data_IF_099614101575
#
_entry.id   IF_099614101575
#
_cell.length_a   1.000
_cell.length_b   1.000
_cell.length_c   1.000
_cell.angle_alpha   90.00
_cell.angle_beta   90.00
_cell.angle_gamma   90.00
#
_symmetry.space_group_name_H-M   'P 1'
#
loop_
_entity.id
_entity.type
_entity.pdbx_description
1 polymer ?
#
# COMPACT_ATOMS: atom_id res chain seq x y z
N UNK A 1 -7.21 -46.26 -17.32
CA UNK A 1 -7.43 -45.52 -18.74
C UNK A 1 -8.97 -44.51 -17.73
N UNK A 2 -8.38 -43.84 -17.02
CA UNK A 2 -9.42 -43.00 -16.25
C UNK A 2 -9.21 -41.45 -16.78
N UNK A 3 -10.38 -40.97 -18.15
CA UNK A 3 -10.17 -40.17 -19.17
C UNK A 3 -11.04 -38.92 -18.44
N UNK A 4 -10.15 -37.75 -19.45
CA UNK A 4 -10.77 -36.27 -19.26
C UNK A 4 -10.88 -35.38 -17.87
N UNK A 5 -10.01 -34.77 -17.36
CA UNK A 5 -9.55 -33.47 -16.74
C UNK A 5 -10.82 -32.73 -17.82
N UNK A 6 -11.98 -32.36 -17.38
CA UNK A 6 -12.66 -31.56 -17.50
C UNK A 6 -12.57 -29.71 -16.93
N UNK A 7 -11.66 -29.13 -17.88
CA UNK A 7 -10.99 -27.93 -18.02
C UNK A 7 -12.22 -26.78 -17.71
N UNK A 8 -13.03 -26.88 -16.71
CA UNK A 8 -13.85 -25.90 -16.54
C UNK A 8 -13.26 -24.59 -15.90
N UNK A 9 -13.56 -23.97 -17.07
CA UNK A 9 -12.76 -22.48 -16.79
C UNK A 9 -13.30 -21.76 -15.75
N UNK A 10 -13.31 -21.08 -14.68
CA UNK A 10 -13.98 -20.73 -13.70
C UNK A 10 -13.87 -19.11 -14.26
N UNK A 11 -15.02 -19.07 -14.76
CA UNK A 11 -15.12 -17.45 -14.94
C UNK A 11 -15.90 -16.69 -14.23
N UNK A 12 -14.51 -15.87 -13.75
CA UNK A 12 -15.07 -14.76 -12.54
C UNK A 12 -16.92 -13.67 -13.14
N UNK A 13 -17.62 -14.03 -12.66
CA UNK A 13 -18.99 -13.45 -12.51
C UNK A 13 -18.63 -11.91 -12.46
N UNK A 14 -18.51 -10.76 -13.62
CA UNK A 14 -18.39 -9.87 -12.95
C UNK A 14 -19.53 -8.86 -12.73
N UNK A 15 -19.71 -9.43 -10.90
CA UNK A 15 -20.52 -8.50 -10.18
C UNK A 15 -20.03 -6.64 -9.71
N UNK A 16 -18.97 -6.39 -9.97
CA UNK A 16 -18.03 -5.90 -9.70
C UNK A 16 -18.71 -3.91 -10.62
N UNK A 17 -19.53 -3.36 -10.55
CA UNK A 17 -19.92 -2.20 -11.26
C UNK A 17 -19.02 -0.98 -11.08
N UNK A 18 -19.04 -0.04 -12.11
CA UNK A 18 -17.77 1.44 -11.47
C UNK A 18 -17.70 1.81 -9.54
N UNK A 19 -19.13 2.34 -9.64
CA UNK A 19 -19.12 2.89 -8.13
C UNK A 19 -18.66 1.64 -6.77
N UNK A 20 -18.71 0.69 -7.58
CA UNK A 20 -18.24 -0.43 -6.76
C UNK A 20 -16.85 -0.44 -6.66
N UNK A 21 -16.23 -0.57 -8.06
CA UNK A 21 -14.83 -0.46 -7.85
C UNK A 21 -14.11 0.79 -7.34
N UNK A 22 -14.63 2.23 -7.38
CA UNK A 22 -14.57 3.20 -6.76
C UNK A 22 -14.21 3.36 -5.29
N UNK A 23 -15.40 3.07 -4.77
CA UNK A 23 -15.46 2.99 -3.55
C UNK A 23 -14.64 1.92 -3.06
N UNK A 24 -14.53 1.21 -3.51
CA UNK A 24 -13.36 0.03 -2.84
C UNK A 24 -11.67 0.22 -2.94
N UNK A 25 -11.80 1.49 -4.15
CA UNK A 25 -10.11 1.73 -4.42
C UNK A 25 -10.15 2.81 -3.65
N UNK A 26 -10.90 3.64 -3.43
CA UNK A 26 -11.14 4.55 -2.36
C UNK A 26 -10.65 3.84 -0.77
N UNK A 27 -10.91 3.07 -0.42
CA UNK A 27 -11.10 2.16 0.73
C UNK A 27 -9.88 1.79 1.20
N UNK A 28 -9.24 1.15 0.27
CA UNK A 28 -8.18 0.74 -0.01
C UNK A 28 -6.62 1.86 -0.03
N UNK A 29 -7.15 2.86 -0.37
CA UNK A 29 -6.22 4.19 -0.47
C UNK A 29 -5.67 4.85 0.79
N UNK A 30 -7.18 5.26 1.31
CA UNK A 30 -7.64 5.51 2.59
C UNK A 30 -7.14 4.97 4.04
N UNK A 31 -5.80 4.58 4.36
CA UNK A 31 -5.57 4.02 5.39
C UNK A 31 -5.17 4.55 6.50
N UNK A 32 -4.50 4.21 7.54
CA UNK A 32 -4.37 4.79 8.65
C UNK A 32 -3.19 5.43 8.71
N UNK A 33 -2.36 5.46 7.25
CA UNK A 33 -1.50 7.01 7.50
C UNK A 33 -1.49 8.07 7.98
N UNK A 34 -2.88 8.45 7.38
CA UNK A 34 -3.21 9.91 8.04
C UNK A 34 -3.23 10.29 8.83
N UNK A 35 -3.30 9.28 10.13
CA UNK A 35 -3.04 10.14 11.44
C UNK A 35 -1.37 10.22 11.65
N UNK A 36 -0.36 9.54 10.95
CA UNK A 36 1.02 9.62 10.92
C UNK A 36 1.57 10.60 10.20
N UNK A 37 1.15 10.28 9.06
CA UNK A 37 2.01 10.81 7.61
C UNK A 37 2.06 13.37 8.24
N UNK A 38 1.01 13.77 9.10
CA UNK A 38 1.07 15.21 8.97
C UNK A 38 2.02 15.87 9.80
N UNK A 39 2.12 14.87 10.59
CA UNK A 39 3.50 15.31 11.57
C UNK A 39 4.57 15.19 11.14
N UNK A 40 5.14 14.18 10.41
CA UNK A 40 6.07 14.11 9.82
C UNK A 40 5.98 15.00 8.68
N UNK A 41 5.51 15.35 7.75
CA UNK A 41 5.10 16.24 6.38
C UNK A 41 5.88 17.40 7.02
N UNK A 42 4.82 18.15 8.34
CA UNK A 42 4.96 19.34 8.88
C UNK A 42 6.31 19.54 9.47
N UNK A 43 6.46 18.64 10.42
CA UNK A 43 8.17 18.76 10.81
C UNK A 43 9.67 18.98 9.91
N UNK A 44 9.39 18.32 8.64
CA UNK A 44 10.41 18.30 7.57
C UNK A 44 9.98 19.45 6.62
N UNK A 45 8.83 19.93 7.01
CA UNK A 45 8.54 21.64 5.75
C UNK A 45 8.81 22.87 6.50
N UNK A 46 8.45 22.50 8.04
CA UNK A 46 8.63 23.87 8.83
C UNK A 46 7.83 24.67 8.96
N UNK A 47 6.77 24.66 7.78
CA UNK A 47 5.61 25.68 7.80
C UNK A 47 4.49 25.27 7.02
N UNK A 48 3.36 25.25 7.82
CA UNK A 48 1.90 24.92 7.12
C UNK A 48 1.24 24.91 5.49
N UNK A 49 1.98 25.84 5.05
CA UNK A 49 2.03 26.41 3.67
C UNK A 49 2.67 25.93 2.69
N UNK A 50 4.02 25.28 2.82
CA UNK A 50 4.80 24.16 2.48
C UNK A 50 4.05 22.86 2.62
N UNK A 51 4.20 22.27 3.91
CA UNK A 51 2.97 21.09 3.75
C UNK A 51 2.35 20.57 2.83
N UNK A 52 1.39 21.61 2.90
CA UNK A 52 -0.24 21.36 2.27
C UNK A 52 0.29 21.22 0.67
N UNK A 53 1.43 22.32 -0.04
CA UNK A 53 2.66 21.97 -1.03
C UNK A 53 2.61 20.91 -1.49
N UNK A 54 3.43 20.21 -0.46
CA UNK A 54 3.87 18.74 -0.82
C UNK A 54 2.72 17.64 -0.50
N UNK A 55 1.79 17.61 0.06
CA UNK A 55 0.70 16.81 -0.25
C UNK A 55 0.13 17.15 -1.11
N UNK A 56 0.02 18.06 -2.11
CA UNK A 56 -0.64 18.39 -3.59
C UNK A 56 -0.18 17.57 -4.68
N UNK A 57 1.17 18.17 -4.14
CA UNK A 57 2.22 17.25 -5.39
C UNK A 57 2.50 15.68 -5.16
N UNK A 58 2.50 15.31 -3.71
CA UNK A 58 2.47 14.31 -3.76
C UNK A 58 1.18 13.46 -4.34
N UNK A 59 -0.29 13.97 -4.19
CA UNK A 59 -1.39 13.56 -4.68
C UNK A 59 -0.94 13.27 -6.65
N UNK A 60 -0.76 14.46 -7.28
CA UNK A 60 -0.81 14.86 -8.51
C UNK A 60 0.16 13.53 -8.91
N UNK A 61 0.93 13.21 -8.44
CA UNK A 61 2.41 11.90 -8.57
C UNK A 61 1.33 10.89 -8.45
N UNK A 62 1.04 10.73 -6.84
CA UNK A 62 0.11 9.48 -7.29
C UNK A 62 -1.30 9.20 -8.36
N UNK A 63 -1.74 10.22 -8.87
CA UNK A 63 -2.60 10.25 -9.87
C UNK A 63 -2.21 9.58 -11.30
N UNK A 64 -0.55 10.43 -11.92
CA UNK A 64 0.06 9.62 -12.98
C UNK A 64 0.24 8.64 -12.70
N UNK A 65 1.10 7.79 -11.48
CA UNK A 65 1.04 6.56 -11.36
C UNK A 65 0.03 5.60 -11.40
N UNK A 66 -1.33 6.50 -10.84
CA UNK A 66 -2.71 5.80 -11.26
C UNK A 66 -3.28 5.14 -12.56
N UNK A 67 -2.99 6.45 -13.38
CA UNK A 67 -3.11 6.04 -14.63
C UNK A 67 -2.32 5.62 -15.37
N UNK A 68 -1.38 5.32 -15.34
CA UNK A 68 -0.09 4.33 -16.18
C UNK A 68 -0.41 3.09 -15.79
N UNK A 69 -0.73 2.60 -14.26
CA UNK A 69 -1.30 1.09 -14.22
C UNK A 69 -2.31 1.34 -14.51
N UNK A 70 -3.37 1.96 -14.82
CA UNK A 70 -5.00 1.34 -15.45
C UNK A 70 -4.71 1.53 -17.08
N UNK A 71 -3.51 2.14 -17.56
CA UNK A 71 -3.24 1.74 -19.22
C UNK A 71 -2.97 0.53 -19.37
N UNK A 72 -1.85 0.27 -18.23
CA UNK A 72 -1.77 -1.45 -18.28
C UNK A 72 -2.01 -2.83 -17.51
N UNK A 73 -2.87 -2.20 -16.98
CA UNK A 73 -4.30 -3.10 -16.51
C UNK A 73 -5.61 -3.61 -17.53
N UNK A 74 -5.63 -2.36 -18.31
CA UNK A 74 -6.80 -2.84 -19.68
C UNK A 74 -5.49 -3.12 -21.14
N UNK A 75 -4.56 -2.92 -21.06
CA UNK A 75 -3.33 -3.70 -22.32
C UNK A 75 -3.13 -5.17 -21.84
N UNK A 76 -2.59 -5.71 -20.42
CA UNK A 76 -2.81 -7.10 -20.10
C UNK A 76 -3.64 -7.68 -19.23
N UNK A 77 -4.96 -8.41 -20.01
CA UNK A 77 -5.46 -8.61 -18.69
C UNK A 77 -5.71 -9.83 -18.36
N UNK A 78 -4.71 -9.82 -17.41
CA UNK A 78 -4.27 -10.99 -16.66
C UNK A 78 -4.17 -10.92 -15.35
N UNK A 79 -4.49 -12.26 -14.91
CA UNK A 79 -4.79 -12.13 -12.83
C UNK A 79 -3.11 -11.98 -12.17
N UNK A 80 -3.18 -11.23 -11.71
CA UNK A 80 -1.58 -10.87 -11.00
C UNK A 80 -1.13 -9.27 -10.49
N UNK A 81 -1.64 -8.49 -11.41
CA UNK A 81 -1.36 -7.33 -10.79
C UNK A 81 0.02 -6.81 -11.54
N UNK A 82 0.58 -6.18 -10.90
CA UNK A 82 2.56 -6.07 -10.70
C UNK A 82 3.36 -6.65 -11.32
N UNK A 83 2.80 -8.10 -10.67
CA UNK A 83 3.50 -9.44 -11.05
C UNK A 83 3.43 -9.85 -12.23
N UNK A 84 2.58 -10.00 -13.28
CA UNK A 84 1.96 -9.89 -14.09
C UNK A 84 2.46 -9.37 -14.98
N UNK A 85 2.57 -7.92 -14.95
CA UNK A 85 2.96 -7.12 -15.90
C UNK A 85 4.48 -7.22 -15.98
N UNK A 86 5.44 -7.41 -14.53
CA UNK A 86 6.77 -7.36 -14.36
C UNK A 86 7.05 -8.88 -15.41
N UNK A 87 6.35 -9.85 -15.05
CA UNK A 87 6.67 -11.36 -15.67
C UNK A 87 6.50 -11.01 -17.18
N UNK A 88 5.21 -10.13 -17.68
CA UNK A 88 5.00 -10.43 -19.41
C UNK A 88 6.67 -9.72 -19.91
N UNK A 89 7.01 -8.23 -19.28
CA UNK A 89 8.05 -7.80 -20.13
C UNK A 89 9.53 -8.01 -19.90
N UNK A 90 9.54 -8.70 -18.46
CA UNK A 90 11.52 -8.95 -17.96
C UNK A 90 11.40 -11.03 -17.92
N UNK A 91 10.12 -11.07 -17.58
CA UNK A 91 10.43 -13.13 -17.30
C UNK A 91 10.33 -13.04 -16.30
N UNK A 92 10.98 -14.15 -15.99
CA UNK A 92 10.19 -14.74 -14.30
C UNK A 92 11.12 -14.42 -13.27
N UNK A 93 12.30 -14.51 -13.59
CA UNK A 93 13.07 -14.26 -11.89
C UNK A 93 13.10 -12.97 -11.80
N UNK A 94 12.69 -11.98 -12.66
CA UNK A 94 12.51 -10.24 -12.04
C UNK A 94 11.03 -10.58 -11.43
N UNK A 95 10.33 -10.91 -11.86
CA UNK A 95 8.63 -11.08 -11.38
C UNK A 95 8.86 -11.85 -9.88
N UNK A 96 9.74 -12.99 -9.57
CA UNK A 96 10.36 -13.68 -8.78
C UNK A 96 10.45 -12.12 -7.47
N UNK A 97 11.31 -12.32 -7.93
CA UNK A 97 12.24 -10.90 -6.79
C UNK A 97 11.23 -9.95 -6.32
N UNK A 98 10.59 -9.34 -7.41
CA UNK A 98 9.37 -8.33 -6.72
C UNK A 98 8.80 -8.98 -6.07
N UNK A 99 8.03 -10.23 -6.59
CA UNK A 99 6.93 -10.58 -5.19
C UNK A 99 7.85 -11.29 -3.74
N UNK A 100 8.83 -11.46 -3.80
CA UNK A 100 9.96 -11.94 -2.84
C UNK A 100 10.09 -10.65 -1.85
N UNK A 101 10.51 -9.61 -2.29
CA UNK A 101 10.98 -8.34 -2.12
C UNK A 101 9.56 -8.01 -0.54
N UNK A 102 8.42 -7.89 -2.02
CA UNK A 102 6.52 -7.15 -1.49
C UNK A 102 6.49 -7.85 -0.24
N UNK A 103 7.00 -9.55 0.11
CA UNK A 103 6.22 -10.24 1.18
C UNK A 103 6.92 -10.11 1.95
N UNK A 104 8.33 -9.92 1.70
CA UNK A 104 9.40 -10.42 2.92
C UNK A 104 9.53 -8.95 3.24
N UNK A 105 9.90 -7.89 2.54
CA UNK A 105 10.05 -6.32 3.30
C UNK A 105 9.04 -5.79 3.39
N UNK A 106 8.08 -5.70 2.13
CA UNK A 106 7.45 -4.16 2.20
C UNK A 106 5.74 -4.86 2.90
N UNK A 107 5.56 -6.07 3.15
CA UNK A 107 4.16 -6.43 3.44
C UNK A 107 4.29 -6.53 5.11
N UNK A 108 5.40 -6.97 5.51
CA UNK A 108 5.25 -6.94 7.11
C UNK A 108 5.93 -5.38 7.51
N UNK A 109 6.78 -4.58 6.69
CA UNK A 109 6.79 -3.33 7.36
C UNK A 109 5.93 -2.32 7.44
N UNK A 110 4.99 -2.53 6.71
CA UNK A 110 3.80 -1.88 6.38
C UNK A 110 2.19 -2.30 7.68
N UNK A 111 2.34 -3.69 8.11
CA UNK A 111 2.02 -4.11 9.21
C UNK A 111 2.56 -3.38 10.38
N UNK A 112 3.94 -3.54 10.19
CA UNK A 112 4.72 -3.15 11.99
C UNK A 112 4.49 -1.80 12.26
N UNK A 113 4.65 -1.11 11.01
CA UNK A 113 4.08 0.59 10.85
C UNK A 113 3.17 0.85 11.60
N UNK A 114 1.49 0.19 11.34
CA UNK A 114 0.17 0.01 11.85
C UNK A 114 0.14 -0.35 13.56
N UNK A 115 0.89 -1.40 13.47
CA UNK A 115 0.60 -1.80 14.77
C UNK A 115 1.58 -0.87 15.90
N UNK A 116 2.73 -0.47 15.58
CA UNK A 116 3.35 0.66 16.13
C UNK A 116 2.35 1.72 16.68
N UNK A 117 1.28 2.35 15.66
CA UNK A 117 0.60 3.42 15.16
C UNK A 117 -0.27 3.25 16.41
N UNK A 118 -0.94 1.47 16.06
CA UNK A 118 -2.44 1.59 17.02
C UNK A 118 -2.25 1.36 18.44
N UNK A 119 -0.70 0.78 18.69
CA UNK A 119 -0.24 0.83 20.28
C UNK A 119 0.17 2.30 21.02
N UNK A 120 0.56 3.23 19.99
CA UNK A 120 0.93 4.42 20.34
C UNK A 120 -0.12 5.15 20.64
N UNK A 121 -1.47 5.06 19.55
CA UNK A 121 -2.57 5.82 19.91
C UNK A 121 -3.54 5.16 20.54
N UNK A 122 -3.54 3.68 21.54
CA UNK A 122 -4.25 3.58 22.58
C UNK A 122 -3.56 3.67 23.77
N UNK A 123 -2.39 3.71 23.95
CA UNK A 123 -1.45 3.69 25.30
C UNK A 123 -1.94 5.89 25.64
N UNK A 124 -1.81 6.49 24.80
CA UNK A 124 -2.03 8.14 24.86
C UNK A 124 -3.32 8.89 25.95
N UNK A 125 -4.11 7.87 25.93
CA UNK A 125 -5.18 8.34 26.43
C UNK A 125 -4.95 8.28 28.13
N UNK A 126 -4.06 7.11 28.54
CA UNK A 126 -3.70 6.98 29.62
C UNK A 126 -2.77 7.30 30.21
N UNK A 127 -1.50 7.39 29.51
CA UNK A 127 -0.45 7.79 30.12
C UNK A 127 -0.12 9.31 28.65
N UNK A 128 -0.75 10.73 29.29
CA UNK A 128 -0.43 11.53 28.10
C UNK A 128 1.01 12.27 28.14
N UNK A 129 1.78 12.15 29.08
CA UNK A 129 3.06 13.04 29.18
C UNK A 129 4.16 11.75 28.59
N UNK A 130 4.00 10.14 28.16
CA UNK A 130 4.97 9.45 27.44
C UNK A 130 4.69 9.87 26.10
N UNK A 131 5.99 11.16 25.44
CA UNK A 131 6.35 11.32 24.34
C UNK A 131 6.97 9.72 23.91
N UNK A 132 6.40 8.82 23.17
CA UNK A 132 6.97 7.67 22.81
C UNK A 132 7.77 8.15 21.53
N UNK A 133 9.09 7.91 21.89
CA UNK A 133 10.04 8.71 20.43
C UNK A 133 9.74 7.70 18.82
N UNK A 134 9.66 8.59 17.76
CA UNK A 134 9.73 7.46 16.96
C UNK A 134 10.22 6.55 16.85
N UNK A 135 10.05 5.66 15.71
CA UNK A 135 11.05 4.33 15.21
C UNK A 135 12.11 4.13 15.38
N UNK A 136 12.92 5.56 15.17
CA UNK A 136 14.52 5.28 15.49
C UNK A 136 15.00 5.12 17.07
N UNK A 137 14.24 5.16 17.90
CA UNK A 137 14.90 4.61 18.99
C UNK A 137 14.44 4.10 20.15
N UNK A 138 13.36 2.93 19.50
CA UNK A 138 13.17 1.97 20.00
C UNK A 138 13.76 1.09 20.74
N UNK A 139 14.46 0.85 20.16
CA UNK A 139 15.54 -0.42 19.95
C UNK A 139 16.10 0.04 21.10
N UNK A 140 16.60 1.81 21.35
CA UNK A 140 17.46 1.74 22.86
C UNK A 140 16.60 1.32 23.59
N UNK A 141 15.02 1.72 23.99
CA UNK A 141 13.89 2.06 25.15
C UNK A 141 13.67 0.37 25.79
N UNK A 142 13.92 -0.55 24.53
CA UNK A 142 13.14 -1.71 25.20
C UNK A 142 14.81 -2.61 25.23
N UNK A 143 16.13 -2.80 25.58
CA UNK A 143 17.62 -2.80 25.88
C UNK A 143 17.45 -2.47 27.49
#
# INVERSE_FOLDING_TARGET
METAEENRSVKLKREIGVFGGVAVNVGIVIGSGIFVTPKGVLYGSGSVGLALVIWLVSGIFSLVGALCLAELGTMIPQHGGLYAYVHYAFGAFWSFLLQWVSIVMIQPGALAISAITFATYAIQPFYPDLDCPPLRLSFECCL
#
